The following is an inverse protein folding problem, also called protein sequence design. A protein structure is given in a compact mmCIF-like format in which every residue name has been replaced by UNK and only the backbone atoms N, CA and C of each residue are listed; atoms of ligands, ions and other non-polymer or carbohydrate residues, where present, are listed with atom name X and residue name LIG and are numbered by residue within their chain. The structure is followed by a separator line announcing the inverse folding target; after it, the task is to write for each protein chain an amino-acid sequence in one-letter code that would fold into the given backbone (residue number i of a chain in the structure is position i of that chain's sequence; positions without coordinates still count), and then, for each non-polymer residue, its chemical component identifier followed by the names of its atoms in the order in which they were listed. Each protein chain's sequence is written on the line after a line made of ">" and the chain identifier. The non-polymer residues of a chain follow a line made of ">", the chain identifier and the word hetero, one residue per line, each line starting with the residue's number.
data_IF_863083439095
#
_entry.id   IF_863083439095
#
_cell.length_a   1.000
_cell.length_b   1.000
_cell.length_c   1.000
_cell.angle_alpha   90.00
_cell.angle_beta   90.00
_cell.angle_gamma   90.00
#
_symmetry.space_group_name_H-M   'P 1'
#
loop_
_entity.id
_entity.type
_entity.pdbx_description
1 polymer ?
#
# COMPACT_ATOMS: atom_id res chain seq x y z
N UNK A 1 -28.59 8.69 -2.92
CA UNK A 1 -29.58 10.47 -2.89
C UNK A 1 -30.29 9.91 -1.37
N UNK A 2 -29.88 11.19 -0.98
CA UNK A 2 -30.11 11.48 0.41
C UNK A 2 -31.73 12.20 0.57
N UNK A 3 -32.18 11.69 1.47
CA UNK A 3 -33.91 11.80 1.82
C UNK A 3 -34.57 13.07 0.75
N UNK A 4 -33.92 13.94 1.54
CA UNK A 4 -33.96 15.56 1.03
C UNK A 4 -34.00 16.00 -0.11
N UNK A 5 -32.92 15.20 -1.29
CA UNK A 5 -32.93 15.24 -2.21
C UNK A 5 -34.21 14.79 -3.32
N UNK A 6 -34.14 13.35 -2.64
CA UNK A 6 -35.65 13.08 -3.25
C UNK A 6 -37.08 13.72 -2.97
N UNK A 7 -36.93 14.26 -2.15
CA UNK A 7 -38.13 15.61 -1.76
C UNK A 7 -38.23 16.33 -2.78
N UNK A 8 -36.85 17.16 -3.27
CA UNK A 8 -36.51 17.92 -3.56
C UNK A 8 -37.18 18.00 -5.28
N UNK A 9 -36.88 16.38 -6.20
CA UNK A 9 -36.83 15.99 -7.46
C UNK A 9 -38.54 15.65 -7.20
N UNK A 10 -39.11 15.31 -6.32
CA UNK A 10 -40.57 14.94 -6.05
C UNK A 10 -41.60 16.36 -5.89
N UNK A 11 -40.89 17.81 -5.91
CA UNK A 11 -41.77 18.83 -5.92
C UNK A 11 -42.78 19.02 -7.35
N UNK A 12 -44.18 18.72 -7.34
CA UNK A 12 -44.56 19.24 -8.48
C UNK A 12 -45.52 20.45 -8.52
N UNK A 13 -45.38 21.57 -9.82
CA UNK A 13 -46.56 22.14 -9.83
C UNK A 13 -47.95 21.80 -10.04
N UNK A 14 -48.84 22.49 -9.39
CA UNK A 14 -50.58 21.95 -9.66
C UNK A 14 -50.42 21.96 -11.32
N UNK A 15 -51.23 21.28 -12.12
CA UNK A 15 -51.39 21.40 -13.67
C UNK A 15 -51.51 22.64 -14.13
N UNK A 16 -52.81 23.66 -13.90
CA UNK A 16 -52.64 24.83 -14.07
C UNK A 16 -51.39 25.24 -14.06
N UNK A 17 -50.63 25.14 -13.37
CA UNK A 17 -49.72 26.36 -12.81
C UNK A 17 -48.13 25.61 -13.71
N UNK A 18 -48.63 24.66 -14.62
CA UNK A 18 -47.19 24.03 -14.54
C UNK A 18 -46.03 24.48 -16.03
N UNK A 19 -46.84 25.56 -16.63
CA UNK A 19 -46.52 26.09 -17.55
C UNK A 19 -45.89 27.39 -17.24
N UNK A 20 -44.56 27.54 -18.09
CA UNK A 20 -44.06 29.46 -18.67
C UNK A 20 -43.12 29.29 -17.40
N UNK A 21 -43.64 30.71 -17.29
CA UNK A 21 -42.66 31.30 -16.02
C UNK A 21 -42.82 30.87 -14.64
N UNK A 22 -43.89 30.27 -14.51
CA UNK A 22 -43.99 29.20 -12.56
C UNK A 22 -43.06 28.51 -12.53
N UNK A 23 -42.91 27.48 -13.86
CA UNK A 23 -41.74 25.90 -14.24
C UNK A 23 -40.42 26.88 -14.21
N UNK A 24 -40.16 27.57 -14.66
CA UNK A 24 -38.39 28.33 -14.57
C UNK A 24 -38.34 28.77 -12.79
N UNK A 25 -39.07 29.27 -12.02
CA UNK A 25 -39.30 29.15 -10.96
C UNK A 25 -39.15 28.30 -9.82
N UNK A 26 -39.84 27.57 -10.48
CA UNK A 26 -39.80 26.20 -9.59
C UNK A 26 -38.23 25.48 -10.04
N UNK A 27 -38.05 25.60 -10.99
CA UNK A 27 -36.09 24.96 -11.28
C UNK A 27 -35.63 25.89 -10.63
N UNK A 28 -35.15 27.16 -10.75
CA UNK A 28 -34.58 28.13 -9.92
C UNK A 28 -34.50 27.62 -8.02
N UNK A 29 -35.87 27.71 -8.08
CA UNK A 29 -35.67 27.18 -6.68
C UNK A 29 -35.14 25.86 -6.00
N UNK A 30 -35.44 25.17 -6.94
CA UNK A 30 -34.90 23.66 -7.04
C UNK A 30 -33.48 23.67 -6.60
N UNK A 31 -32.70 24.52 -7.60
CA UNK A 31 -31.73 24.24 -7.96
C UNK A 31 -30.77 25.31 -6.59
N UNK A 32 -31.23 26.37 -6.02
CA UNK A 32 -31.00 27.37 -4.94
C UNK A 32 -30.99 26.08 -3.81
N UNK A 33 -32.07 25.61 -3.57
CA UNK A 33 -32.21 24.71 -2.26
C UNK A 33 -31.11 23.22 -2.20
N UNK A 34 -30.82 22.85 -3.47
CA UNK A 34 -29.76 21.98 -3.61
C UNK A 34 -28.27 22.85 -3.60
N UNK A 35 -28.23 23.80 -4.04
CA UNK A 35 -26.93 24.85 -3.60
C UNK A 35 -26.88 25.18 -1.95
N UNK A 36 -28.06 25.42 -1.41
CA UNK A 36 -28.10 25.77 0.54
C UNK A 36 -27.58 24.16 0.73
N UNK A 37 -28.37 23.28 0.50
CA UNK A 37 -28.12 22.29 0.95
C UNK A 37 -26.36 21.60 0.86
N UNK A 38 -25.89 21.99 -0.43
CA UNK A 38 -24.68 21.82 0.01
C UNK A 38 -23.28 22.60 1.11
N UNK A 39 -24.25 23.56 0.70
CA UNK A 39 -23.19 24.55 1.97
C UNK A 39 -23.57 24.09 3.06
N UNK A 40 -24.90 23.19 3.58
CA UNK A 40 -25.06 23.51 4.83
C UNK A 40 -24.33 21.50 5.21
N UNK A 41 -24.34 20.99 4.06
CA UNK A 41 -23.58 19.61 4.13
C UNK A 41 -21.97 19.89 3.93
N UNK A 42 -21.42 20.96 3.27
CA UNK A 42 -19.99 21.24 3.41
C UNK A 42 -19.17 21.02 4.74
N UNK A 43 -19.82 21.77 5.83
CA UNK A 43 -18.80 21.39 6.86
C UNK A 43 -18.42 20.40 7.42
N UNK A 44 -19.58 19.34 7.32
CA UNK A 44 -19.88 18.26 7.41
C UNK A 44 -19.06 17.04 6.84
N UNK A 45 -18.67 17.25 5.55
CA UNK A 45 -18.00 16.62 4.88
C UNK A 45 -16.51 16.53 5.05
N UNK A 46 -16.08 18.26 5.55
CA UNK A 46 -15.01 18.09 6.09
C UNK A 46 -14.18 17.21 7.08
N UNK A 47 -14.76 16.58 8.01
CA UNK A 47 -14.22 15.79 9.08
C UNK A 47 -13.93 14.56 8.48
N UNK A 48 -13.99 14.04 7.28
CA UNK A 48 -13.11 12.87 6.53
C UNK A 48 -12.03 13.45 6.10
N UNK A 49 -10.43 12.84 6.93
CA UNK A 49 -9.41 13.14 6.57
C UNK A 49 -9.06 12.82 4.78
N UNK A 50 -9.60 11.90 4.49
CA UNK A 50 -9.20 11.70 2.85
C UNK A 50 -9.84 12.47 1.82
N UNK A 51 -10.93 13.49 2.27
CA UNK A 51 -11.50 14.47 1.17
C UNK A 51 -11.46 15.70 1.51
N UNK A 52 -11.57 16.40 2.76
CA UNK A 52 -11.37 17.58 3.55
C UNK A 52 -9.91 18.44 2.46
N UNK A 53 -10.22 20.02 3.16
CA UNK A 53 -9.33 20.41 2.44
C UNK A 53 -8.10 20.95 3.37
N UNK A 54 -6.78 21.13 2.81
CA UNK A 54 -5.69 20.92 3.49
C UNK A 54 -5.27 21.92 4.76
N UNK A 55 -5.74 22.77 4.82
CA UNK A 55 -5.90 23.48 5.62
C UNK A 55 -6.56 22.83 7.23
N UNK A 56 -7.76 22.44 7.03
CA UNK A 56 -8.44 21.43 7.87
C UNK A 56 -7.75 19.90 8.08
N UNK A 57 -7.18 19.55 7.10
CA UNK A 57 -6.47 18.68 7.20
C UNK A 57 -4.98 18.23 8.40
N UNK A 58 -4.34 19.76 8.32
CA UNK A 58 -3.76 19.73 9.49
C UNK A 58 -4.42 20.63 10.76
N UNK A 59 -5.78 20.94 11.02
CA UNK A 59 -5.90 20.86 12.31
C UNK A 59 -6.48 19.61 12.93
N UNK A 60 -6.66 18.40 11.78
CA UNK A 60 -6.94 17.10 12.27
C UNK A 60 -6.01 16.45 11.78
N UNK A 61 -4.84 16.62 11.83
CA UNK A 61 -3.53 16.06 12.14
C UNK A 61 -3.09 16.64 13.54
N UNK A 62 -3.35 17.73 13.99
CA UNK A 62 -2.64 17.92 15.21
C UNK A 62 -3.58 17.39 16.13
N UNK A 63 -5.08 17.06 16.35
CA UNK A 63 -6.07 16.34 16.92
C UNK A 63 -5.64 15.12 16.91
N UNK A 64 -4.65 14.47 16.25
CA UNK A 64 -4.34 13.17 16.01
C UNK A 64 -2.99 13.05 16.22
N UNK A 65 -1.97 13.76 17.20
CA UNK A 65 -1.16 13.54 16.89
C UNK A 65 0.16 13.76 16.07
N UNK A 66 -0.58 13.91 14.49
CA UNK A 66 0.28 14.09 13.41
C UNK A 66 1.16 14.82 12.76
N UNK A 67 2.23 14.80 12.85
CA UNK A 67 3.30 16.06 12.40
C UNK A 67 3.51 15.71 10.51
N UNK A 68 3.69 16.73 9.98
CA UNK A 68 4.11 16.47 8.55
C UNK A 68 5.13 16.53 8.25
N UNK A 69 6.30 15.97 7.90
CA UNK A 69 7.40 16.10 7.40
C UNK A 69 7.62 16.55 6.22
N UNK A 70 8.71 17.39 5.68
CA UNK A 70 9.69 18.44 4.63
C UNK A 70 9.36 17.04 3.43
N UNK A 71 8.44 17.69 2.00
CA UNK A 71 8.29 16.57 1.27
C UNK A 71 7.28 15.73 1.04
N UNK A 72 6.57 15.56 2.25
CA UNK A 72 5.35 14.93 1.99
C UNK A 72 4.09 14.42 1.57
N UNK A 73 4.09 14.17 0.58
CA UNK A 73 2.75 13.76 -0.70
C UNK A 73 1.61 14.11 0.21
N UNK A 74 0.60 14.74 -0.37
CA UNK A 74 -0.74 14.72 0.38
C UNK A 74 -1.29 13.99 0.52
N UNK A 75 -1.80 13.08 -0.54
CA UNK A 75 -2.15 11.80 -0.35
C UNK A 75 -1.37 10.55 0.98
N UNK A 76 -0.30 10.78 0.84
CA UNK A 76 0.01 10.04 2.08
C UNK A 76 -0.21 10.66 3.63
N UNK A 77 -0.39 12.15 3.80
CA UNK A 77 -0.78 12.67 4.60
C UNK A 77 -2.14 12.40 4.92
N UNK A 78 -3.02 12.62 4.09
CA UNK A 78 -3.99 12.37 4.24
C UNK A 78 -4.35 10.65 4.74
N UNK A 79 -3.78 9.98 4.25
CA UNK A 79 -3.84 8.60 5.27
C UNK A 79 -3.38 8.35 6.06
N UNK A 80 -1.96 8.77 6.34
CA UNK A 80 -1.70 8.61 7.82
C UNK A 80 -2.76 9.51 9.21
N UNK A 81 -3.01 10.85 8.51
CA UNK A 81 -4.29 11.36 9.74
C UNK A 81 -5.76 10.27 9.72
N UNK A 82 -6.07 9.77 8.64
CA UNK A 82 -7.15 9.11 8.43
C UNK A 82 -6.86 7.67 9.34
N UNK A 83 -6.01 7.08 9.01
CA UNK A 83 -5.61 6.06 10.16
C UNK A 83 -5.17 5.91 11.51
N UNK A 84 -4.66 7.75 11.68
CA UNK A 84 -3.88 7.51 12.97
C UNK A 84 -4.53 6.79 14.57
N UNK A 85 -5.56 6.71 14.35
CA UNK A 85 -6.24 6.04 15.50
C UNK A 85 -5.70 4.78 15.76
N UNK A 86 -6.10 4.08 14.31
CA UNK A 86 -5.84 2.87 14.26
C UNK A 86 -4.35 2.12 14.36
N UNK A 87 -4.05 3.09 13.87
CA UNK A 87 -2.15 2.63 14.02
C UNK A 87 -1.54 2.99 15.01
N UNK A 88 -2.17 3.79 15.97
CA UNK A 88 -1.65 3.96 17.67
C UNK A 88 -2.11 2.76 18.51
N UNK A 89 -3.28 1.98 17.42
CA UNK A 89 -3.32 1.22 18.61
C UNK A 89 -2.99 0.03 18.39
N UNK A 90 -2.60 -0.47 17.07
CA UNK A 90 -1.63 -1.25 16.40
C UNK A 90 0.06 -0.95 16.84
N UNK A 91 -0.01 -0.25 17.39
CA UNK A 91 1.85 0.02 17.52
C UNK A 91 2.15 -0.93 18.98
N UNK A 92 3.33 -0.89 18.26
CA UNK A 92 4.16 -1.86 19.78
C UNK A 92 4.02 -3.84 19.41
N UNK A 93 3.26 -4.19 18.36
CA UNK A 93 3.33 -5.19 18.24
C UNK A 93 4.26 -5.66 16.65
N UNK A 94 4.82 -6.75 16.31
CA UNK A 94 5.18 -6.98 14.91
C UNK A 94 4.36 -7.17 14.14
N UNK A 95 3.37 -7.67 14.40
CA UNK A 95 1.90 -8.43 13.29
C UNK A 95 1.25 -6.43 13.26
N UNK A 96 1.02 -5.66 14.21
CA UNK A 96 0.53 -3.93 14.20
C UNK A 96 1.78 -3.55 13.41
N UNK A 97 2.82 -3.75 13.80
CA UNK A 97 3.94 -2.53 12.77
C UNK A 97 4.04 -3.31 11.42
N UNK A 98 3.66 -4.05 11.36
CA UNK A 98 3.56 -4.69 9.45
C UNK A 98 2.23 -4.29 9.06
N UNK A 99 1.31 -4.01 9.55
CA UNK A 99 -0.47 -3.31 9.12
C UNK A 99 -0.26 -2.03 9.09
N UNK A 100 0.74 -1.12 9.64
CA UNK A 100 1.08 -0.05 9.20
C UNK A 100 1.40 0.38 8.19
N UNK A 101 2.32 -0.66 8.06
CA UNK A 101 3.04 -0.38 6.80
C UNK A 101 2.28 -0.53 5.44
N UNK A 102 1.27 -1.42 5.41
CA UNK A 102 0.71 -1.89 4.27
C UNK A 102 -0.69 -1.30 4.29
N UNK A 103 -1.02 -0.44 5.42
CA UNK A 103 -2.10 1.11 5.69
C UNK A 103 -1.49 2.34 4.57
N UNK A 104 -0.54 2.34 5.27
CA UNK A 104 0.09 3.74 4.26
C UNK A 104 0.85 3.48 3.13
N UNK A 105 0.34 2.27 2.35
CA UNK A 105 1.14 1.67 1.00
C UNK A 105 2.55 1.94 1.03
N UNK A 106 3.40 1.36 2.26
CA UNK A 106 4.75 1.09 1.98
C UNK A 106 4.79 -0.34 1.88
N UNK A 107 5.35 -0.48 0.92
CA UNK A 107 5.34 -2.61 0.22
C UNK A 107 5.48 -3.65 1.42
N UNK A 108 6.23 -4.34 0.93
CA UNK A 108 7.00 -5.77 1.99
C UNK A 108 8.11 -5.10 3.13
N UNK A 109 7.64 -5.21 4.29
CA UNK A 109 8.68 -5.13 5.67
C UNK A 109 8.62 -6.55 6.49
N UNK A 110 9.34 -6.76 6.89
CA UNK A 110 9.88 -8.04 8.04
C UNK A 110 10.25 -7.04 9.51
N UNK A 111 9.87 -7.71 10.64
CA UNK A 111 10.31 -7.15 11.66
C UNK A 111 11.08 -8.41 12.49
N UNK A 112 12.36 -7.94 12.71
CA UNK A 112 13.06 -9.11 13.60
C UNK A 112 13.75 -8.67 14.77
N UNK A 113 12.72 -9.51 15.61
CA UNK A 113 13.55 -9.20 17.26
C UNK A 113 14.02 -10.24 17.68
N UNK A 114 14.84 -10.13 18.77
CA UNK A 114 16.20 -11.00 19.59
C UNK A 114 16.55 -12.00 18.29
N UNK A 115 17.25 -11.47 17.92
CA UNK A 115 18.33 -12.23 16.59
C UNK A 115 19.57 -12.43 17.22
N UNK A 116 20.23 -13.38 17.05
CA UNK A 116 21.75 -14.18 17.62
C UNK A 116 22.63 -12.97 17.15
N UNK A 117 23.84 -13.01 18.02
CA UNK A 117 24.38 -11.72 17.69
C UNK A 117 24.66 -10.43 17.78
N UNK A 118 22.65 -9.75 18.19
CA UNK A 118 22.59 -8.84 18.30
C UNK A 118 22.07 -8.83 19.61
N UNK A 119 22.43 -6.91 20.83
CA UNK A 119 21.50 -6.35 21.56
C UNK A 119 20.07 -6.47 21.58
N UNK A 120 19.73 -7.13 22.70
CA UNK A 120 18.19 -7.45 22.53
C UNK A 120 16.89 -6.28 22.34
N UNK A 121 17.80 -5.09 22.43
CA UNK A 121 16.87 -3.46 22.12
C UNK A 121 17.00 -3.09 21.11
N UNK A 122 17.68 -3.96 20.18
CA UNK A 122 17.33 -3.61 18.76
C UNK A 122 16.82 -4.75 17.65
N UNK A 123 15.78 -3.84 16.96
CA UNK A 123 14.89 -4.36 16.46
C UNK A 123 15.46 -4.30 14.84
N UNK A 124 15.15 -5.66 14.20
CA UNK A 124 15.85 -5.02 13.18
C UNK A 124 14.41 -4.97 11.91
N UNK A 125 14.77 -4.12 11.19
CA UNK A 125 13.13 -3.50 9.85
C UNK A 125 13.76 -4.01 8.91
N UNK A 126 13.67 -4.94 8.38
CA UNK A 126 14.46 -5.50 7.12
C UNK A 126 13.10 -4.76 5.85
N UNK A 127 13.21 -4.27 4.78
CA UNK A 127 13.01 -3.34 4.14
C UNK A 127 13.77 -3.61 2.01
N UNK A 128 12.74 -3.33 1.61
CA UNK A 128 13.54 -3.03 -0.16
C UNK A 128 14.05 -2.06 -0.41
N UNK A 129 15.13 -2.61 -1.53
CA UNK A 129 16.01 -1.18 -1.57
C UNK A 129 15.37 0.08 -2.39
N UNK A 130 14.27 -0.05 -3.01
CA UNK A 130 13.31 0.81 -3.43
C UNK A 130 12.75 1.79 -2.82
N UNK A 131 12.08 1.45 -1.52
CA UNK A 131 11.57 1.74 -0.63
C UNK A 131 12.26 2.39 0.42
N UNK A 132 13.09 2.03 0.63
CA UNK A 132 14.29 2.83 1.68
C UNK A 132 14.49 4.55 1.06
N UNK A 133 14.62 4.13 -0.24
CA UNK A 133 15.40 5.66 -1.31
C UNK A 133 14.47 6.29 -1.58
N UNK A 134 12.93 6.45 -1.78
CA UNK A 134 12.03 6.90 -1.74
C UNK A 134 11.04 7.37 -0.33
N UNK A 135 11.45 6.82 0.76
CA UNK A 135 10.64 6.96 1.76
C UNK A 135 11.10 7.21 3.00
N UNK A 136 12.47 7.46 3.39
CA UNK A 136 13.54 7.28 4.18
C UNK A 136 13.09 8.44 5.44
N UNK A 137 12.68 9.24 5.44
CA UNK A 137 11.90 10.78 6.36
C UNK A 137 10.79 9.96 6.83
N UNK A 138 9.46 9.37 6.28
CA UNK A 138 8.56 8.69 6.70
C UNK A 138 8.79 7.63 7.53
N UNK A 139 9.68 6.56 7.01
CA UNK A 139 9.96 5.92 7.73
C UNK A 139 10.69 5.96 9.23
N UNK A 140 11.52 6.88 9.26
CA UNK A 140 11.77 7.40 10.57
C UNK A 140 10.72 8.04 11.65
N UNK A 141 10.00 9.15 10.71
CA UNK A 141 8.30 9.06 11.44
C UNK A 141 7.66 8.61 11.98
N UNK A 142 7.46 6.69 11.27
CA UNK A 142 6.72 5.81 11.82
C UNK A 142 7.41 5.13 13.25
N UNK A 143 9.17 4.93 12.75
CA UNK A 143 9.48 4.95 14.27
C UNK A 143 9.12 5.81 15.33
N UNK A 144 9.20 6.79 15.26
CA UNK A 144 9.14 8.05 16.27
C UNK A 144 7.48 8.05 17.01
N UNK A 145 7.13 7.94 15.69
CA UNK A 145 5.14 7.71 16.34
C UNK A 145 4.99 6.46 16.79
N UNK A 146 5.00 5.18 16.37
CA UNK A 146 4.55 3.87 16.51
C UNK A 146 5.58 3.18 17.09
N UNK A 147 7.01 3.32 16.74
CA UNK A 147 7.77 2.61 17.99
C UNK A 147 7.97 1.88 19.22
N UNK A 148 8.21 1.04 19.38
CA UNK A 148 8.35 0.72 21.11
C UNK A 148 9.14 1.74 22.01
N UNK A 149 8.85 2.13 22.83
CA UNK A 149 9.72 2.77 23.69
C UNK A 149 10.78 2.03 24.42
N UNK A 150 12.36 2.64 24.21
CA UNK A 150 13.06 2.03 25.28
C UNK A 150 13.37 0.86 24.24
N UNK A 151 13.40 0.96 22.79
CA UNK A 151 13.80 0.41 22.11
C UNK A 151 14.69 0.93 20.52
N UNK A 152 15.80 0.18 19.92
CA UNK A 152 17.05 0.86 19.13
C UNK A 152 16.40 0.12 17.51
N UNK A 153 15.70 0.98 16.33
CA UNK A 153 15.54 0.59 15.45
C UNK A 153 16.37 0.45 14.71
N UNK A 154 17.45 -0.32 13.93
CA UNK A 154 17.99 -0.42 12.98
C UNK A 154 17.41 -1.29 11.27
N UNK A 155 17.76 -0.26 10.28
CA UNK A 155 16.72 -0.59 9.28
C UNK A 155 18.19 -1.30 8.10
N UNK A 156 17.73 -2.41 7.92
CA UNK A 156 18.17 -3.59 7.16
C UNK A 156 17.56 -3.51 5.60
N UNK A 157 18.61 -3.59 4.23
CA UNK A 157 18.14 -3.35 2.92
C UNK A 157 18.00 -4.79 2.93
N UNK A 158 17.10 -5.36 1.87
CA UNK A 158 16.72 -6.33 1.08
C UNK A 158 17.14 -5.80 -0.30
N UNK A 159 18.18 -6.71 -1.07
CA UNK A 159 17.91 -6.15 -1.80
C UNK A 159 17.91 -7.70 -2.91
N UNK A 160 16.39 -7.91 -3.61
CA UNK A 160 16.03 -8.85 -4.79
C UNK A 160 16.94 -8.91 -5.90
N UNK A 161 17.81 -9.76 -6.02
CA UNK A 161 18.04 -10.29 -7.44
C UNK A 161 17.23 -11.46 -8.20
N UNK A 162 16.91 -10.84 -8.71
CA UNK A 162 16.36 -12.22 -9.86
C UNK A 162 17.74 -12.98 -10.68
N UNK A 163 17.66 -14.14 -10.23
CA UNK A 163 18.40 -15.22 -10.93
C UNK A 163 17.39 -16.13 -11.75
N UNK A 164 17.72 -16.28 -12.96
CA UNK A 164 17.05 -17.12 -14.42
C UNK A 164 18.25 -18.26 -14.04
N UNK A 165 17.53 -19.65 -13.56
CA UNK A 165 18.18 -20.60 -13.99
C UNK A 165 17.52 -21.17 -15.12
N UNK A 166 18.19 -21.41 -16.38
CA UNK A 166 18.09 -22.18 -17.55
C UNK A 166 18.50 -23.56 -17.22
N UNK A 167 18.02 -24.39 -17.23
CA UNK A 167 18.24 -26.22 -17.53
C UNK A 167 18.02 -26.30 -18.84
N UNK A 168 19.24 -27.27 -19.20
CA UNK A 168 19.29 -27.26 -20.30
C UNK A 168 19.63 -29.07 -20.35
N UNK A 169 19.62 -29.73 -21.11
CA UNK A 169 19.68 -31.85 -21.46
C UNK A 169 20.82 -31.30 -22.40
N UNK A 170 22.19 -32.01 -22.31
CA UNK A 170 22.77 -32.73 -23.27
C UNK A 170 22.89 -33.90 -23.10
N UNK A 171 22.54 -34.51 -24.86
CA UNK A 171 22.47 -35.81 -25.16
C UNK A 171 23.83 -35.98 -25.91
N UNK A 172 24.85 -35.60 -25.17
CA UNK A 172 26.29 -36.42 -25.09
C UNK A 172 26.06 -37.92 -25.62
N UNK A 173 26.52 -38.66 -26.80
CA UNK A 173 26.64 -40.00 -27.19
C UNK A 173 28.08 -40.46 -26.67
N UNK A 174 28.29 -40.85 -25.75
CA UNK A 174 29.70 -41.36 -25.06
C UNK A 174 29.88 -42.90 -26.11
N UNK A 175 31.15 -42.24 -26.89
CA UNK A 175 31.53 -43.42 -28.38
C UNK A 175 32.89 -44.18 -27.77
N UNK A 176 33.34 -44.78 -27.66
CA UNK A 176 34.17 -45.51 -27.58
C UNK A 176 34.79 -46.59 -28.48
N UNK A 177 36.37 -45.88 -29.24
CA UNK A 177 36.55 -46.85 -30.01
C UNK A 177 37.79 -47.90 -29.36
N UNK A 178 37.77 -48.93 -29.18
CA UNK A 178 39.08 -50.13 -28.62
C UNK A 178 39.60 -50.35 -30.10
N UNK A 179 40.62 -49.76 -29.79
CA UNK A 179 41.88 -50.14 -30.81
C UNK A 179 42.10 -51.87 -30.30
N UNK A 180 41.88 -52.73 -31.71
CA UNK A 180 42.07 -54.16 -31.27
C UNK A 180 43.78 -54.47 -31.74
N UNK A 181 44.60 -54.94 -31.18
CA UNK A 181 45.62 -55.84 -31.47
C UNK A 181 45.68 -56.63 -32.79
N UNK A 182 46.41 -57.02 -33.81
CA UNK A 182 45.77 -58.16 -35.26
C UNK A 182 46.11 -59.62 -34.80
N UNK A 183 45.09 -60.18 -34.41
CA UNK A 183 45.16 -61.49 -34.26
C UNK A 183 43.82 -62.14 -33.58
N UNK A 184 43.17 -61.16 -32.84
CA UNK A 184 41.53 -61.93 -31.90
C UNK A 184 40.11 -61.27 -32.65
N UNK A 185 39.59 -61.94 -33.34
CA UNK A 185 37.89 -61.55 -34.30
C UNK A 185 37.74 -61.78 -32.31
N UNK A 186 36.72 -60.69 -32.16
CA UNK A 186 35.67 -60.80 -31.79
C UNK A 186 35.26 -59.52 -32.01
N UNK A 187 33.12 -59.96 -31.89
CA UNK A 187 32.13 -59.04 -33.01
C UNK A 187 31.88 -58.03 -31.91
N UNK A 188 31.48 -57.18 -32.91
CA UNK A 188 31.28 -55.54 -31.85
C UNK A 188 29.80 -55.52 -31.45
N UNK A 189 30.11 -55.46 -29.76
CA UNK A 189 28.98 -56.16 -29.29
C UNK A 189 28.86 -54.39 -28.82
N UNK A 190 27.74 -53.55 -29.26
CA UNK A 190 27.20 -52.54 -28.79
C UNK A 190 26.22 -52.72 -27.36
N UNK A 191 26.90 -52.07 -26.18
CA UNK A 191 26.68 -51.77 -24.99
C UNK A 191 25.70 -50.66 -25.05
N UNK A 192 24.22 -50.56 -24.71
CA UNK A 192 23.59 -49.37 -24.53
C UNK A 192 23.29 -49.43 -22.95
N UNK A 193 23.26 -48.15 -22.25
CA UNK A 193 22.82 -48.72 -20.80
C UNK A 193 21.51 -47.88 -20.78
N UNK A 194 20.79 -49.03 -20.86
CA UNK A 194 18.99 -48.36 -20.17
C UNK A 194 19.22 -47.50 -19.27
N UNK A 195 18.66 -46.55 -19.04
CA UNK A 195 17.90 -46.14 -17.88
C UNK A 195 16.70 -47.13 -17.28
#
# INVERSE_FOLDING_TARGET
>A
MNEFMKKLAGMVLPSWMDRGEPRKLLQTARRFWVAVYGWVTWPLNQFDPLTCTPALLNLLAYDRDISRFDGEPLELFRRRVAYAFVNARDAGSVEGFISIFERLGIGYVELLERQPGIDWDVIQVRVTDSQIATNTQLMIQIIRQYGRTCRRYQFEVITSERLTIRAGWDQGEYVVYPAALSGTETSSATYSAGL
#
